data_IF_744205435393
#
_entry.id   IF_744205435393
#
_cell.length_a   1.000
_cell.length_b   1.000
_cell.length_c   1.000
_cell.angle_alpha   90.00
_cell.angle_beta   90.00
_cell.angle_gamma   90.00
#
_symmetry.space_group_name_H-M   'P 1'
#
loop_
_entity.id
_entity.type
_entity.pdbx_description
1 polymer ?
#
# COMPACT_ATOMS: atom_id res chain seq x y z
N UNK A 1 -19.50 -11.64 4.77
CA UNK A 1 -18.61 -10.70 4.75
C UNK A 1 -18.11 -10.16 6.28
N UNK A 2 -17.13 -10.77 7.31
CA UNK A 2 -16.85 -10.84 8.19
C UNK A 2 -16.12 -9.90 8.94
N UNK A 3 -14.95 -9.01 7.61
CA UNK A 3 -14.83 -8.15 8.02
C UNK A 3 -13.68 -7.65 6.95
N UNK A 4 -12.61 -6.41 6.99
CA UNK A 4 -11.95 -5.97 6.08
C UNK A 4 -10.99 -5.00 6.85
N UNK A 5 -9.41 -5.53 6.14
CA UNK A 5 -8.41 -4.77 6.39
C UNK A 5 -7.71 -4.20 5.55
N UNK A 6 -7.98 -2.85 4.70
CA UNK A 6 -7.43 -2.20 4.03
C UNK A 6 -5.82 -1.77 3.89
N UNK A 7 -5.48 -2.03 5.00
CA UNK A 7 -4.37 -1.35 5.27
C UNK A 7 -3.09 -2.95 4.94
N UNK A 8 -3.55 -4.12 5.38
CA UNK A 8 -2.76 -5.17 4.77
C UNK A 8 -3.72 -5.98 3.84
N UNK A 9 -4.58 -5.55 2.94
CA UNK A 9 -5.13 -6.24 2.06
C UNK A 9 -5.87 -7.53 2.14
N UNK A 10 -6.50 -7.44 3.47
CA UNK A 10 -7.03 -8.87 3.55
C UNK A 10 -8.34 -8.82 4.03
N UNK A 11 -9.16 -9.35 3.50
CA UNK A 11 -11.10 -9.63 4.04
C UNK A 11 -11.15 -11.07 4.43
N UNK A 12 -11.85 -10.92 4.99
CA UNK A 12 -12.44 -12.53 6.09
C UNK A 12 -13.99 -13.16 5.07
N UNK A 13 -14.07 -13.86 4.47
CA UNK A 13 -15.40 -13.80 4.31
C UNK A 13 -15.97 -15.41 5.02
N UNK A 14 -17.40 -15.59 5.11
CA UNK A 14 -17.47 -16.66 5.89
C UNK A 14 -18.93 -16.71 4.65
N UNK A 15 -18.69 -18.51 3.93
CA UNK A 15 -19.41 -19.40 3.30
C UNK A 15 -20.66 -19.88 3.85
N UNK A 16 -21.70 -19.94 3.70
CA UNK A 16 -23.03 -19.94 4.11
C UNK A 16 -23.38 -21.15 2.90
N UNK A 17 -23.14 -22.48 3.65
CA UNK A 17 -22.77 -23.56 2.94
C UNK A 17 -22.84 -24.90 3.94
N UNK A 18 -23.73 -25.44 3.53
CA UNK A 18 -23.90 -27.08 4.24
C UNK A 18 -22.83 -28.24 3.82
N UNK A 19 -21.85 -27.95 2.65
CA UNK A 19 -21.06 -28.62 2.27
C UNK A 19 -19.62 -28.47 3.19
N UNK A 20 -19.01 -30.09 3.80
CA UNK A 20 -17.88 -29.81 4.41
C UNK A 20 -16.57 -29.72 3.27
N UNK A 21 -15.49 -28.23 3.88
CA UNK A 21 -14.72 -28.70 3.51
C UNK A 21 -13.42 -29.16 4.18
N UNK A 22 -12.35 -30.00 3.45
CA UNK A 22 -10.96 -29.85 4.28
C UNK A 22 -10.20 -28.50 3.97
N UNK A 23 -10.35 -28.21 5.33
CA UNK A 23 -9.43 -27.09 5.45
C UNK A 23 -7.51 -27.14 5.22
N UNK A 24 -6.96 -25.79 5.08
CA UNK A 24 -5.79 -26.21 5.00
C UNK A 24 -5.11 -25.01 6.36
N UNK A 25 -3.97 -26.01 6.47
CA UNK A 25 -3.42 -25.30 7.97
C UNK A 25 -2.13 -23.82 7.36
N UNK A 26 -2.50 -23.20 8.31
CA UNK A 26 -1.45 -21.76 8.01
C UNK A 26 -0.33 -22.52 8.77
N UNK A 27 0.95 -22.40 7.90
CA UNK A 27 2.56 -22.89 8.40
C UNK A 27 3.19 -21.17 9.30
N UNK A 28 3.90 -21.59 9.60
CA UNK A 28 4.83 -21.00 10.39
C UNK A 28 5.80 -19.71 9.21
N UNK A 29 5.32 -18.29 8.98
CA UNK A 29 5.85 -17.80 7.86
C UNK A 29 7.86 -17.32 8.13
N UNK A 30 7.87 -17.23 10.21
CA UNK A 30 8.90 -16.52 10.24
C UNK A 30 10.28 -17.83 10.24
N UNK A 31 9.67 -19.16 10.07
CA UNK A 31 10.87 -20.16 9.44
C UNK A 31 11.23 -20.54 8.15
N UNK A 32 10.58 -19.70 7.07
CA UNK A 32 10.56 -19.85 6.06
C UNK A 32 11.20 -19.25 5.74
N UNK A 33 12.28 -19.56 4.73
CA UNK A 33 13.68 -19.28 4.84
C UNK A 33 14.26 -19.00 3.05
N UNK A 34 14.69 -18.05 3.03
CA UNK A 34 15.24 -17.43 1.12
C UNK A 34 15.75 -18.96 0.39
N UNK A 35 15.10 -18.91 -0.83
CA UNK A 35 15.33 -20.13 -1.42
C UNK A 35 14.73 -21.66 -1.61
N UNK A 36 13.90 -21.52 -0.31
CA UNK A 36 13.09 -22.45 -0.35
C UNK A 36 11.77 -22.78 -0.91
N UNK A 37 11.78 -24.10 -1.26
CA UNK A 37 10.21 -23.69 -2.64
C UNK A 37 9.62 -23.97 -2.11
N UNK A 38 8.39 -23.00 -2.87
CA UNK A 38 7.01 -22.57 -2.48
C UNK A 38 6.36 -22.98 -3.68
N UNK A 39 4.88 -23.33 -3.94
CA UNK A 39 3.87 -23.48 -4.45
C UNK A 39 2.56 -22.35 -4.45
N UNK A 40 2.21 -21.57 -5.49
CA UNK A 40 1.68 -20.66 -5.58
C UNK A 40 0.24 -21.11 -5.99
N UNK A 41 -1.01 -21.03 -5.68
CA UNK A 41 -2.24 -21.62 -5.99
C UNK A 41 -3.35 -20.66 -6.27
N UNK A 42 -4.00 -20.15 -7.14
CA UNK A 42 -4.79 -19.45 -7.66
C UNK A 42 -5.50 -19.62 -8.88
N UNK A 43 -6.62 -18.80 -9.30
CA UNK A 43 -7.52 -18.98 -10.53
C UNK A 43 -7.29 -17.81 -11.76
N UNK A 44 -5.90 -17.55 -12.47
CA UNK A 44 -5.76 -16.48 -12.93
C UNK A 44 -5.85 -16.60 -14.52
N UNK A 45 -6.92 -15.37 -14.58
CA UNK A 45 -7.96 -15.14 -16.21
C UNK A 45 -9.15 -15.79 -16.11
N UNK A 46 -9.27 -16.65 -15.11
CA UNK A 46 -10.32 -17.40 -14.62
C UNK A 46 -10.06 -19.11 -15.57
N UNK A 47 -8.95 -19.03 -15.88
CA UNK A 47 -8.95 -20.68 -16.66
C UNK A 47 -9.04 -21.95 -15.89
N UNK A 48 -9.40 -21.67 -14.34
CA UNK A 48 -9.52 -22.65 -13.26
C UNK A 48 -8.53 -22.90 -12.58
N UNK A 49 -8.46 -23.37 -11.56
CA UNK A 49 -7.35 -23.88 -10.80
C UNK A 49 -5.78 -24.51 -11.18
N UNK A 50 -4.55 -23.19 -10.91
CA UNK A 50 -3.68 -23.35 -11.40
C UNK A 50 -2.77 -23.29 -10.56
N UNK A 51 -1.43 -24.14 -10.59
CA UNK A 51 -0.05 -24.29 -10.00
C UNK A 51 0.46 -23.61 -10.35
N UNK A 52 1.35 -22.77 -10.00
CA UNK A 52 2.76 -22.42 -9.74
C UNK A 52 3.40 -22.64 -8.69
N UNK A 53 5.10 -22.92 -9.19
CA UNK A 53 5.94 -23.28 -8.41
C UNK A 53 7.13 -22.12 -8.62
N UNK A 54 7.70 -22.50 -7.65
CA UNK A 54 9.31 -21.28 -7.24
C UNK A 54 9.91 -21.48 -5.63
N UNK A 55 10.61 -20.43 -5.67
CA UNK A 55 11.16 -19.87 -4.31
C UNK A 55 10.65 -18.97 -3.40
N UNK A 56 10.94 -18.85 -2.03
CA UNK A 56 11.24 -17.30 -1.62
C UNK A 56 12.48 -16.87 -2.01
N UNK A 57 12.25 -15.80 -2.53
CA UNK A 57 13.05 -15.04 -3.08
C UNK A 57 13.79 -13.84 -2.36
N UNK A 58 13.31 -13.50 -1.05
CA UNK A 58 13.52 -12.69 -0.20
C UNK A 58 12.25 -12.67 0.41
N UNK A 59 12.75 -11.76 1.75
CA UNK A 59 11.45 -11.60 2.72
C UNK A 59 11.39 -10.31 3.55
N UNK A 60 10.86 -9.83 4.51
CA UNK A 60 10.40 -7.93 4.94
C UNK A 60 10.87 -7.21 3.53
N UNK A 61 9.84 -7.83 2.44
CA UNK A 61 9.77 -6.49 1.33
C UNK A 61 8.52 -5.35 1.70
N UNK A 62 9.28 -4.46 1.21
CA UNK A 62 8.42 -3.57 1.30
C UNK A 62 7.91 -2.71 -0.41
N UNK A 63 6.76 -2.45 -0.73
CA UNK A 63 6.72 -1.92 -2.08
C UNK A 63 6.17 -0.41 -2.44
N UNK A 64 5.79 0.18 -1.01
CA UNK A 64 5.62 1.29 -0.76
C UNK A 64 4.09 1.65 -1.13
N UNK A 65 3.18 0.27 -0.89
CA UNK A 65 1.87 0.26 -0.99
C UNK A 65 0.76 0.36 0.47
N UNK A 66 1.66 0.61 1.37
CA UNK A 66 1.38 0.63 2.79
C UNK A 66 2.69 0.97 3.80
N UNK A 67 2.31 0.87 4.90
CA UNK A 67 3.28 1.32 6.05
C UNK A 67 3.49 0.29 6.90
N UNK A 68 2.29 -0.80 6.73
CA UNK A 68 2.77 -1.95 7.30
C UNK A 68 3.22 -3.17 6.56
N UNK A 69 3.73 -3.48 5.47
CA UNK A 69 4.26 -4.28 4.39
C UNK A 69 5.12 -4.97 5.05
N UNK A 70 5.28 -6.02 5.06
CA UNK A 70 6.06 -7.16 5.23
C UNK A 70 5.99 -8.58 4.44
N UNK A 71 6.43 -8.06 3.24
CA UNK A 71 5.95 -9.19 2.03
C UNK A 71 7.16 -10.56 2.47
N UNK A 72 6.53 -11.41 1.78
CA UNK A 72 7.27 -12.69 1.21
C UNK A 72 7.44 -12.24 -0.23
N UNK A 73 8.73 -12.49 -0.91
CA UNK A 73 8.62 -12.57 -2.13
C UNK A 73 9.19 -13.80 -2.73
N UNK A 74 8.20 -14.06 -3.95
CA UNK A 74 8.38 -15.52 -4.65
C UNK A 74 8.72 -15.14 -6.34
N UNK A 75 9.50 -15.78 -6.74
CA UNK A 75 9.39 -15.76 -8.63
C UNK A 75 8.18 -17.22 -9.00
N UNK A 76 7.94 -17.39 -8.15
CA UNK A 76 6.14 -18.35 -8.56
C UNK A 76 5.44 -17.41 -8.70
N UNK A 77 4.91 -17.52 -10.48
CA UNK A 77 4.60 -16.85 -11.15
C UNK A 77 3.14 -16.18 -10.28
N UNK A 78 2.86 -15.54 -10.29
CA UNK A 78 1.79 -14.69 -9.98
C UNK A 78 1.37 -13.71 -10.76
N UNK A 79 -0.13 -14.00 -10.93
CA UNK A 79 -0.95 -12.81 -11.94
C UNK A 79 -2.05 -12.74 -11.49
N UNK A 80 -2.55 -12.14 -12.34
CA UNK A 80 -4.48 -11.38 -11.92
C UNK A 80 -5.13 -12.77 -11.64
N UNK A 81 -5.85 -13.00 -10.56
CA UNK A 81 -6.38 -13.83 -10.92
C UNK A 81 -5.92 -14.99 -9.54
N UNK A 82 -4.30 -15.03 -8.92
CA UNK A 82 -3.70 -15.86 -7.72
C UNK A 82 -3.87 -14.71 -6.77
N UNK A 83 -4.02 -13.46 -6.60
CA UNK A 83 -4.42 -12.88 -5.36
C UNK A 83 -5.60 -13.44 -4.78
N UNK A 84 -4.92 -12.96 -3.39
CA UNK A 84 -6.40 -13.56 -2.22
C UNK A 84 -6.32 -15.44 -2.01
N UNK A 85 -5.41 -15.67 -3.04
CA UNK A 85 -4.85 -17.23 -2.98
C UNK A 85 -3.71 -17.91 -2.10
N UNK A 86 -3.31 -19.10 -2.02
CA UNK A 86 -2.54 -19.33 -0.60
C UNK A 86 -0.87 -19.51 -1.42
N UNK A 87 0.18 -19.16 -0.91
CA UNK A 87 1.45 -19.60 -1.06
C UNK A 87 1.70 -20.64 -0.14
N UNK A 88 1.96 -21.88 -0.67
CA UNK A 88 2.54 -23.39 0.33
C UNK A 88 4.04 -23.48 0.47
N UNK A 89 3.64 -24.21 1.74
CA UNK A 89 5.56 -24.55 1.49
C UNK A 89 5.45 -26.19 1.19
N UNK A 90 6.41 -26.90 1.65
CA UNK A 90 6.33 -28.30 0.62
C UNK A 90 6.28 -29.42 1.86
N UNK A 91 5.57 -28.88 2.88
CA UNK A 91 4.84 -29.54 3.98
C UNK A 91 3.21 -29.52 3.84
N UNK A 92 2.95 -28.61 2.83
CA UNK A 92 1.43 -27.99 2.44
C UNK A 92 1.12 -27.25 3.69
N UNK A 93 1.55 -26.80 3.85
CA UNK A 93 0.64 -25.75 5.05
C UNK A 93 0.84 -24.21 4.06
N UNK A 94 0.12 -23.39 4.49
CA UNK A 94 -0.37 -22.07 3.89
C UNK A 94 0.69 -20.81 4.69
N UNK A 95 1.71 -20.53 4.05
CA UNK A 95 3.01 -19.50 4.85
C UNK A 95 3.05 -18.01 4.06
N UNK A 96 2.21 -18.22 3.48
CA UNK A 96 1.45 -16.54 2.74
C UNK A 96 0.19 -16.44 2.02
N UNK A 97 -0.31 -15.34 2.04
CA UNK A 97 -1.87 -15.16 1.03
C UNK A 97 -1.17 -14.21 -0.53
N UNK A 98 -1.53 -14.85 -1.25
CA UNK A 98 -1.05 -14.06 -2.34
C UNK A 98 -0.96 -12.57 -2.72
N UNK A 99 -0.98 -11.30 -2.91
CA UNK A 99 -0.90 -9.91 -3.27
C UNK A 99 -0.61 -9.21 -4.03
N UNK A 100 0.23 -8.70 -4.62
CA UNK A 100 0.75 -8.22 -5.50
C UNK A 100 2.07 -8.96 -6.29
N UNK A 101 2.21 -7.83 -7.58
CA UNK A 101 3.02 -8.44 -8.53
C UNK A 101 3.68 -7.11 -9.18
N UNK A 102 5.14 -7.09 -9.09
CA UNK A 102 5.79 -5.99 -9.84
C UNK A 102 5.78 -6.30 -11.42
N UNK A 103 4.84 -5.49 -12.14
CA UNK A 103 4.66 -5.96 -13.55
C UNK A 103 3.30 -5.48 -14.00
N UNK A 104 3.13 -4.61 -15.39
CA UNK A 104 2.09 -4.08 -15.37
C UNK A 104 1.42 -5.04 -16.28
N UNK A 105 2.11 -5.93 -16.84
CA UNK A 105 1.34 -7.12 -18.11
C UNK A 105 1.66 -8.44 -17.56
N UNK A 106 1.53 -9.24 -16.49
CA UNK A 106 1.29 -10.29 -16.01
C UNK A 106 3.14 -10.16 -14.98
N UNK A 107 3.08 -12.06 -14.33
CA UNK A 107 4.75 -12.14 -13.47
C UNK A 107 6.10 -11.77 -14.59
N UNK A 108 7.12 -11.20 -13.87
CA UNK A 108 7.94 -11.02 -14.62
C UNK A 108 8.83 -11.83 -13.78
N UNK A 109 8.37 -12.94 -12.46
CA UNK A 109 9.62 -13.14 -11.64
C UNK A 109 9.47 -12.59 -10.73
N UNK A 110 8.78 -11.32 -10.24
CA UNK A 110 8.61 -10.75 -8.85
C UNK A 110 7.05 -10.71 -8.12
N UNK A 111 7.06 -11.56 -7.55
CA UNK A 111 5.62 -11.83 -6.84
C UNK A 111 5.78 -11.90 -5.26
N UNK A 112 4.62 -11.00 -4.85
CA UNK A 112 4.14 -10.59 -3.35
C UNK A 112 3.70 -11.40 -2.65
N UNK A 113 3.62 -12.02 -1.33
CA UNK A 113 2.36 -12.82 -0.46
C UNK A 113 2.35 -12.15 0.94
N UNK A 114 1.41 -12.12 1.80
CA UNK A 114 1.46 -11.28 3.00
C UNK A 114 1.77 -12.96 3.95
N UNK A 115 2.89 -12.67 4.34
CA UNK A 115 3.10 -13.54 5.63
C UNK A 115 1.97 -13.77 6.55
N UNK A 116 1.87 -15.64 6.98
CA UNK A 116 0.61 -16.34 7.39
C UNK A 116 0.84 -15.91 8.94
N UNK A 117 2.05 -15.52 9.30
CA UNK A 117 2.00 -14.69 10.90
C UNK A 117 1.34 -13.99 11.18
N UNK A 118 1.53 -12.93 9.69
CA UNK A 118 0.76 -11.39 9.95
C UNK A 118 -0.55 -11.53 9.79
N UNK A 119 -0.58 -12.40 8.66
CA UNK A 119 -2.10 -12.52 8.53
C UNK A 119 -3.27 -13.16 9.48
N UNK A 120 -2.42 -14.09 10.07
CA UNK A 120 -3.12 -14.47 11.23
C UNK A 120 -3.73 -13.75 12.42
N UNK A 121 -2.74 -13.16 12.80
CA UNK A 121 -3.32 -11.91 14.08
C UNK A 121 -4.58 -10.55 13.22
N UNK A 122 -4.72 -10.30 11.45
CA UNK A 122 -5.46 -9.70 11.58
C UNK A 122 -7.01 -10.67 11.18
N UNK A 123 -6.57 -11.71 10.59
CA UNK A 123 -7.73 -12.49 10.05
C UNK A 123 -8.71 -12.88 11.58
N UNK A 124 -7.81 -12.98 13.19
CA UNK A 124 -8.14 -13.41 14.23
C UNK A 124 -9.10 -12.23 13.92
N UNK A 125 -8.52 -10.62 14.20
CA UNK A 125 -9.50 -9.62 14.80
C UNK A 125 -10.94 -9.16 14.28
N UNK A 126 -10.41 -9.97 12.72
CA UNK A 126 -11.93 -9.76 11.83
C UNK A 126 -13.05 -10.82 11.82
N UNK A 127 -12.55 -11.73 12.35
CA UNK A 127 -13.61 -13.23 12.63
C UNK A 127 -13.97 -12.22 14.19
N UNK A 128 -13.15 -12.10 15.61
CA UNK A 128 -13.98 -11.56 16.93
C UNK A 128 -14.39 -10.47 17.00
N UNK A 129 -13.80 -9.44 15.77
CA UNK A 129 -14.31 -7.80 16.37
C UNK A 129 -15.28 -7.08 14.83
N UNK A 130 -14.91 -8.28 13.74
CA UNK A 130 -15.66 -7.64 12.54
C UNK A 130 -14.14 -6.53 12.13
N UNK A 131 -13.50 -5.96 12.69
CA UNK A 131 -12.64 -4.63 12.43
C UNK A 131 -10.96 -5.26 13.04
N UNK A 132 -9.96 -4.58 12.40
CA UNK A 132 -8.24 -4.16 13.21
C UNK A 132 -8.22 -3.51 14.15
N UNK A 133 -7.83 -3.42 15.02
CA UNK A 133 -7.10 -2.99 16.42
C UNK A 133 -5.58 -3.32 16.53
N UNK A 134 -5.15 -2.14 15.78
CA UNK A 134 -3.70 -1.72 16.32
C UNK A 134 -3.32 -1.06 17.26
N UNK A 135 -2.01 -1.69 17.72
CA UNK A 135 -1.33 -0.74 18.52
C UNK A 135 -1.03 0.75 17.73
N UNK A 136 -0.99 1.84 18.81
CA UNK A 136 -0.51 3.28 18.41
C UNK A 136 0.43 3.59 19.16
N UNK A 137 1.65 4.47 18.64
CA UNK A 137 2.34 4.90 19.18
C UNK A 137 2.47 6.28 19.32
N UNK A 138 2.32 6.92 18.31
CA UNK A 138 1.70 8.45 17.96
C UNK A 138 3.44 9.11 17.74
N UNK A 139 4.23 8.67 16.71
CA UNK A 139 5.53 9.01 16.92
C UNK A 139 5.52 9.11 14.83
N UNK A 140 5.62 10.10 14.32
CA UNK A 140 7.10 10.24 13.34
C UNK A 140 8.18 9.94 12.84
N UNK A 141 8.54 8.73 12.31
CA UNK A 141 9.80 8.24 12.57
C UNK A 141 10.32 8.39 11.09
N UNK A 142 12.47 8.71 11.09
CA UNK A 142 12.98 8.64 9.80
C UNK A 142 14.26 7.27 10.43
N UNK A 143 14.43 6.97 9.26
CA UNK A 143 16.07 6.61 9.35
C UNK A 143 16.95 6.87 10.11
N UNK A 144 17.58 6.30 11.03
CA UNK A 144 19.11 6.63 11.95
C UNK A 144 20.41 6.46 10.83
N UNK A 145 20.64 7.27 9.61
CA UNK A 145 22.13 8.28 8.69
C UNK A 145 23.21 7.40 9.59
N UNK A 146 24.21 7.31 9.03
CA UNK A 146 25.52 7.33 9.51
C UNK A 146 25.89 8.40 10.33
N UNK A 147 25.74 9.37 9.71
CA UNK A 147 25.59 10.78 9.88
C UNK A 147 25.15 11.12 11.62
N UNK A 148 24.06 10.56 11.43
CA UNK A 148 23.07 10.66 12.93
C UNK A 148 23.71 9.94 13.84
N UNK A 149 23.88 8.92 13.39
CA UNK A 149 24.87 7.81 14.41
C UNK A 149 25.95 8.40 15.19
N UNK A 150 26.56 9.01 13.98
CA UNK A 150 28.11 9.94 14.75
C UNK A 150 28.23 10.77 15.08
N UNK A 151 26.97 11.39 15.20
CA UNK A 151 26.89 12.93 16.21
C UNK A 151 25.66 12.53 17.54
N UNK A 152 25.20 11.44 17.15
CA UNK A 152 24.68 10.50 18.56
C UNK A 152 25.42 9.92 19.50
N UNK A 153 26.62 9.31 19.12
CA UNK A 153 27.52 8.54 19.26
C UNK A 153 26.75 7.27 19.59
N UNK A 154 26.34 6.56 18.44
CA UNK A 154 25.79 5.00 18.40
C UNK A 154 26.71 4.36 17.75
N UNK A 155 26.86 3.32 18.29
CA UNK A 155 27.77 2.27 17.88
C UNK A 155 27.76 1.51 16.47
N UNK A 156 26.65 1.85 15.68
CA UNK A 156 25.77 1.85 14.63
C UNK A 156 24.75 2.46 14.05
N UNK A 157 24.83 2.54 12.68
CA UNK A 157 23.29 3.54 12.53
C UNK A 157 21.99 2.48 12.32
N UNK A 158 20.87 2.04 13.31
CA UNK A 158 19.96 2.14 14.01
C UNK A 158 19.18 1.70 14.35
N UNK A 159 17.99 1.55 14.71
CA UNK A 159 16.99 2.07 15.22
C UNK A 159 15.83 3.38 14.64
N UNK A 160 14.84 4.04 15.00
CA UNK A 160 13.75 4.72 14.62
C UNK A 160 14.12 6.13 15.02
N UNK A 161 14.91 7.40 14.72
CA UNK A 161 14.81 8.18 15.00
C UNK A 161 13.62 9.04 14.64
N UNK A 162 13.10 9.58 15.72
CA UNK A 162 11.70 10.46 16.18
C UNK A 162 11.36 11.68 15.77
N UNK A 163 11.10 11.98 14.35
CA UNK A 163 11.05 12.99 13.82
C UNK A 163 9.87 14.46 14.70
N UNK A 164 8.73 13.72 14.83
CA UNK A 164 7.59 14.81 15.70
C UNK A 164 6.70 13.33 16.24
N UNK A 165 6.22 14.51 17.63
CA UNK A 165 5.37 13.09 18.57
C UNK A 165 3.71 13.85 18.43
N UNK A 166 3.26 13.08 18.23
CA UNK A 166 1.51 13.49 17.67
C UNK A 166 1.18 14.30 19.28
N UNK A 167 0.16 14.92 19.30
CA UNK A 167 -0.40 15.71 20.46
C UNK A 167 -1.28 14.71 21.13
N UNK A 168 -1.79 14.44 22.19
CA UNK A 168 -2.00 13.79 23.23
C UNK A 168 -2.32 12.14 23.13
N UNK A 169 -0.83 11.77 22.47
CA UNK A 169 -0.54 10.31 21.74
C UNK A 169 -0.23 9.83 23.43
N UNK A 170 0.29 8.37 23.05
CA UNK A 170 0.69 7.96 24.30
C UNK A 170 2.30 7.98 24.55
N UNK A 171 2.52 8.12 23.06
CA UNK A 171 4.53 8.95 23.21
C UNK A 171 4.69 10.01 23.82
N UNK A 172 3.78 11.31 23.97
CA UNK A 172 3.51 12.16 24.67
C UNK A 172 3.60 11.97 25.85
N UNK A 173 2.35 11.71 26.33
CA UNK A 173 1.81 11.09 27.94
C UNK A 173 3.08 10.22 28.56
N UNK A 174 3.86 9.36 27.73
CA UNK A 174 5.34 9.01 27.96
C UNK A 174 6.73 9.39 28.48
N UNK A 175 6.53 10.44 28.05
CA UNK A 175 7.56 11.75 27.79
C UNK A 175 8.85 11.16 26.35
N UNK A 176 8.61 10.34 25.25
CA UNK A 176 9.27 10.53 24.25
C UNK A 176 9.26 11.64 23.77
N UNK A 177 10.31 11.73 23.11
CA UNK A 177 10.82 13.34 22.37
C UNK A 177 11.29 13.36 21.19
N UNK A 178 10.53 14.44 19.84
CA UNK A 178 11.59 14.79 18.67
C UNK A 178 13.08 14.33 19.09
N UNK A 179 13.84 13.97 18.28
CA UNK A 179 15.11 13.84 18.46
C UNK A 179 15.56 12.88 19.31
N UNK A 180 14.69 11.64 20.46
CA UNK A 180 14.88 10.58 20.42
C UNK A 180 15.23 9.48 19.60
N UNK A 181 15.81 8.22 19.47
CA UNK A 181 15.84 7.18 18.47
C UNK A 181 15.65 6.37 19.58
N UNK A 182 14.19 5.57 19.22
CA UNK A 182 13.76 3.85 19.29
C UNK A 182 14.80 2.97 18.91
N UNK A 183 15.32 2.07 20.54
CA UNK A 183 16.36 1.42 19.94
C UNK A 183 15.99 -0.11 20.36
N UNK A 184 15.11 0.03 20.88
CA UNK A 184 14.04 -1.32 21.32
C UNK A 184 12.67 -0.99 21.81
N UNK A 185 11.54 -1.87 21.28
CA UNK A 185 10.17 -1.52 21.79
C UNK A 185 9.63 -3.19 22.13
N UNK A 186 9.02 -3.32 23.11
CA UNK A 186 8.79 -4.16 24.02
C UNK A 186 9.41 -5.74 24.30
N UNK A 187 10.76 -5.51 24.52
CA UNK A 187 11.76 -6.36 24.36
C UNK A 187 12.08 -6.70 22.89
N UNK A 188 11.98 -6.01 21.59
CA UNK A 188 12.05 -6.33 20.51
C UNK A 188 13.01 -5.25 19.99
N UNK A 189 14.30 -6.20 19.44
CA UNK A 189 15.35 -4.59 19.20
C UNK A 189 15.38 -3.71 17.80
N UNK A 190 15.15 -2.81 17.47
CA UNK A 190 14.82 -2.01 16.62
C UNK A 190 16.46 -1.78 15.55
N UNK A 191 16.41 -2.53 14.11
CA UNK A 191 17.57 -2.27 13.66
C UNK A 191 17.62 -1.19 12.44
N UNK A 192 16.13 -1.30 11.85
CA UNK A 192 16.07 -0.44 10.83
C UNK A 192 14.54 0.51 11.54
N UNK A 193 14.40 1.07 11.16
CA UNK A 193 13.02 2.46 11.14
C UNK A 193 11.95 1.14 10.75
N UNK A 194 11.80 0.97 9.36
CA UNK A 194 10.77 0.13 8.78
C UNK A 194 10.33 -0.65 9.86
N UNK A 195 11.19 -1.54 10.67
CA UNK A 195 10.89 -2.39 11.99
C UNK A 195 9.60 -1.92 12.83
N UNK A 196 9.46 -0.93 13.30
CA UNK A 196 8.77 -0.38 14.48
C UNK A 196 7.10 -0.26 14.32
N UNK A 197 6.68 0.04 12.64
CA UNK A 197 5.45 0.05 13.01
C UNK A 197 4.81 -0.87 12.74
N UNK A 198 5.24 -2.28 12.22
CA UNK A 198 4.87 -3.11 12.11
C UNK A 198 4.29 -4.00 13.84
N UNK A 199 6.19 -3.42 14.46
CA UNK A 199 5.75 -4.62 15.77
C UNK A 199 4.78 -3.83 16.97
N UNK A 200 4.47 -2.05 16.26
CA UNK A 200 3.41 -1.12 17.08
C UNK A 200 2.10 -2.04 16.61
N UNK A 201 2.09 -2.14 15.28
CA UNK A 201 0.62 -2.43 15.02
C UNK A 201 0.33 -3.93 15.11
N UNK A 202 1.24 -4.69 15.50
CA UNK A 202 0.62 -6.26 16.22
C UNK A 202 0.84 -6.16 17.93
N UNK A 203 1.03 -5.22 18.59
CA UNK A 203 1.25 -4.87 19.93
C UNK A 203 -0.02 -4.79 20.39
N UNK A 204 -0.78 -5.49 21.39
CA UNK A 204 -2.14 -5.23 21.83
C UNK A 204 -2.55 -3.88 22.09
N UNK A 205 -3.56 -3.43 21.97
CA UNK A 205 -4.01 -1.94 22.13
C UNK A 205 -4.18 -2.19 23.66
N UNK A 206 -4.11 -0.98 24.35
CA UNK A 206 -4.04 -0.62 25.92
C UNK A 206 -2.67 -1.54 27.06
N UNK A 207 -1.70 -2.37 25.92
CA UNK A 207 -0.36 -2.83 26.68
C UNK A 207 0.35 -1.79 27.38
N UNK A 208 0.91 -1.98 28.40
CA UNK A 208 1.65 -1.38 28.62
C UNK A 208 2.95 -1.99 28.08
N UNK A 209 3.94 -1.21 27.47
CA UNK A 209 5.25 -1.39 27.21
C UNK A 209 6.33 -0.52 27.15
N UNK A 210 7.35 -1.61 27.32
CA UNK A 210 8.96 -0.62 27.53
C UNK A 210 9.35 -0.31 25.94
N UNK A 211 9.96 1.04 25.90
CA UNK A 211 10.64 1.69 24.82
C UNK A 211 11.48 2.31 25.19
N UNK A 212 12.93 1.88 24.44
CA UNK A 212 13.88 1.60 25.20
C UNK A 212 14.23 3.17 23.87
N UNK A 213 14.83 4.11 24.98
CA UNK A 213 15.22 5.39 23.50
C UNK A 213 16.82 5.73 23.73
N UNK A 214 17.15 5.99 22.79
CA UNK A 214 18.70 7.14 22.59
C UNK A 214 18.37 8.58 22.74
N UNK A 215 18.71 9.19 24.17
CA UNK A 215 18.63 10.78 24.31
C UNK A 215 19.44 11.52 24.73
N UNK A 216 20.60 12.35 24.28
CA UNK A 216 21.51 12.85 24.94
C UNK A 216 22.88 12.05 25.37
N UNK A 217 22.91 11.03 24.50
CA UNK A 217 23.69 9.78 24.08
C UNK A 217 24.06 9.09 25.53
N UNK A 218 22.82 8.79 25.97
CA UNK A 218 21.87 8.10 26.93
C UNK A 218 21.14 6.66 26.68
N UNK A 219 21.32 5.46 27.06
CA UNK A 219 19.76 5.36 26.84
C UNK A 219 18.93 5.24 28.14
N UNK A 220 17.78 5.55 27.70
CA UNK A 220 16.34 6.08 28.79
C UNK A 220 15.37 4.76 28.72
N UNK A 221 14.94 4.28 29.58
CA UNK A 221 13.43 3.32 28.92
C UNK A 221 12.20 4.51 29.68
N UNK A 222 11.40 4.26 29.03
CA UNK A 222 10.02 4.90 29.02
C UNK A 222 8.63 3.64 28.33
N UNK A 223 7.80 3.68 29.37
CA UNK A 223 6.79 3.04 29.60
C UNK A 223 5.96 3.60 28.69
N UNK A 224 5.24 2.82 27.88
CA UNK A 224 3.87 3.62 27.10
C UNK A 224 2.90 2.98 27.14
N UNK A 225 1.49 3.26 27.72
CA UNK A 225 0.92 2.47 27.37
C UNK A 225 0.33 2.86 26.06
N UNK A 226 0.23 1.71 24.91
CA UNK A 226 -0.82 1.91 23.59
C UNK A 226 -1.91 2.30 23.21
N UNK A 227 -2.12 3.26 22.72
CA UNK A 227 -3.62 3.52 21.79
C UNK A 227 -3.76 3.23 20.67
N UNK A 228 -5.42 2.99 20.60
CA UNK A 228 -5.73 2.46 19.13
C UNK A 228 -5.68 3.27 18.10
N UNK A 229 -4.31 2.89 16.97
CA UNK A 229 -4.10 3.67 15.48
C UNK A 229 -5.32 3.64 14.98
N UNK A 230 -6.63 2.91 14.38
CA UNK A 230 -7.71 3.62 14.16
C UNK A 230 -8.46 4.71 14.62
N UNK A 231 -8.69 4.68 15.80
CA UNK A 231 -9.20 5.85 16.59
C UNK A 231 -8.50 7.52 16.54
N UNK A 232 -7.28 7.21 16.36
CA UNK A 232 -6.10 8.06 16.36
C UNK A 232 -6.26 9.17 15.34
N UNK A 233 -6.15 10.44 15.82
CA UNK A 233 -6.42 11.60 14.17
C UNK A 233 -5.62 11.71 13.23
N UNK A 234 -4.65 10.78 13.30
CA UNK A 234 -3.64 10.86 12.64
C UNK A 234 -4.20 9.69 11.51
N UNK A 235 -5.22 8.49 11.94
CA UNK A 235 -5.74 7.42 10.97
C UNK A 235 -6.75 8.54 10.05
N UNK A 236 -7.50 9.12 10.79
CA UNK A 236 -8.47 10.02 10.93
C UNK A 236 -8.40 11.01 9.74
N UNK A 237 -7.28 11.47 10.05
CA UNK A 237 -6.57 12.42 9.11
C UNK A 237 -6.08 11.93 7.48
N UNK A 238 -5.54 10.83 7.52
CA UNK A 238 -4.99 9.62 6.49
C UNK A 238 -6.52 9.00 5.80
N UNK A 239 -7.08 8.53 6.11
CA UNK A 239 -9.00 8.15 5.72
C UNK A 239 -9.25 9.67 4.97
N UNK A 240 -8.94 10.65 5.60
CA UNK A 240 -9.87 11.75 5.11
C UNK A 240 -9.56 12.15 3.72
N UNK A 241 -7.76 12.51 4.25
CA UNK A 241 -6.84 12.14 2.66
C UNK A 241 -7.41 11.52 1.61
N UNK A 242 -7.18 10.24 1.72
CA UNK A 242 -7.75 8.97 0.81
C UNK A 242 -9.36 9.34 0.44
N UNK A 243 -9.91 9.81 1.27
CA UNK A 243 -11.89 9.93 1.14
C UNK A 243 -11.89 10.96 0.38
N UNK A 244 -10.89 12.31 0.86
CA UNK A 244 -11.32 13.36 -0.43
C UNK A 244 -10.51 13.13 -1.57
N UNK A 245 -9.42 12.64 -1.98
CA UNK A 245 -9.39 11.99 -3.18
C UNK A 245 -10.09 11.13 -3.91
N UNK A 246 -10.86 10.09 -3.17
CA UNK A 246 -12.09 9.45 -3.81
C UNK A 246 -13.50 10.07 -4.01
N UNK A 247 -13.50 11.06 -3.13
CA UNK A 247 -15.04 12.00 -3.44
C UNK A 247 -14.13 12.95 -4.46
N UNK A 248 -13.07 13.40 -5.19
CA UNK A 248 -13.41 14.33 -6.28
C UNK A 248 -12.97 13.21 -7.26
N UNK A 249 -13.29 12.07 -7.60
CA UNK A 249 -13.14 11.52 -8.47
C UNK A 249 -13.97 11.67 -9.31
N UNK A 250 -14.30 11.66 -10.74
CA UNK A 250 -15.56 11.52 -12.39
C UNK A 250 -15.12 10.63 -12.89
N UNK A 251 -15.92 9.90 -13.59
CA UNK A 251 -15.91 9.01 -14.46
C UNK A 251 -16.39 9.62 -15.50
N UNK A 252 -15.47 9.86 -16.71
CA UNK A 252 -15.40 9.93 -17.98
C UNK A 252 -16.00 8.61 -18.79
N UNK A 253 -16.92 8.51 -19.40
CA UNK A 253 -17.60 7.51 -19.46
C UNK A 253 -17.34 6.87 -20.79
N UNK A 254 -16.50 7.92 -21.70
CA UNK A 254 -16.15 7.92 -23.12
C UNK A 254 -15.26 7.52 -23.13
N UNK A 255 -14.60 7.38 -22.11
CA UNK A 255 -13.00 7.14 -22.43
C UNK A 255 -13.13 5.83 -21.36
N UNK A 256 -13.71 5.86 -20.43
CA UNK A 256 -14.01 4.50 -18.85
C UNK A 256 -12.85 4.57 -18.43
N UNK A 257 -12.49 6.23 -17.88
CA UNK A 257 -11.82 6.18 -17.06
C UNK A 257 -12.27 7.00 -15.95
N UNK A 258 -11.75 6.99 -14.41
CA UNK A 258 -12.09 7.98 -13.47
C UNK A 258 -10.75 9.27 -13.52
N UNK A 259 -11.41 10.37 -13.28
CA UNK A 259 -10.25 11.54 -13.41
C UNK A 259 -10.81 12.43 -12.28
N UNK A 260 -9.35 13.24 -11.70
CA UNK A 260 -9.64 14.38 -10.80
C UNK A 260 -8.81 15.11 -11.34
N UNK A 261 -9.52 16.50 -10.68
CA UNK A 261 -8.70 17.71 -11.12
C UNK A 261 -7.38 17.81 -10.32
N UNK A 262 -6.29 18.12 -11.24
CA UNK A 262 -4.84 18.49 -10.83
C UNK A 262 -4.97 19.65 -9.94
N UNK A 263 -4.28 19.08 -8.90
CA UNK A 263 -3.90 20.56 -7.28
C UNK A 263 -2.70 20.97 -7.55
N UNK A 264 -2.55 21.98 -6.72
CA UNK A 264 -1.04 22.28 -6.66
C UNK A 264 0.29 22.11 -5.99
N UNK A 265 -0.36 20.89 -5.34
CA UNK A 265 0.65 19.68 -4.94
C UNK A 265 1.17 18.82 -5.97
N UNK A 266 0.29 18.62 -7.06
CA UNK A 266 0.56 17.82 -8.24
C UNK A 266 1.98 18.39 -8.73
N UNK A 267 1.34 19.74 -8.70
CA UNK A 267 2.32 20.81 -9.96
C UNK A 267 3.59 20.50 -9.58
N UNK A 268 3.51 21.29 -8.05
CA UNK A 268 5.08 21.00 -7.25
C UNK A 268 5.89 19.83 -7.28
N UNK A 269 4.89 18.36 -6.77
CA UNK A 269 5.57 17.18 -6.32
C UNK A 269 6.14 17.08 -8.15
N UNK A 270 5.65 17.16 -9.13
CA UNK A 270 5.99 16.58 -10.87
C UNK A 270 6.52 17.68 -11.15
N UNK A 271 7.09 19.04 -10.61
CA UNK A 271 7.68 19.90 -11.48
C UNK A 271 7.14 20.46 -12.52
N UNK A 272 5.90 20.17 -12.49
CA UNK A 272 5.17 21.44 -13.70
C UNK A 272 5.00 22.74 -13.64
N UNK A 273 4.95 23.51 -14.98
CA UNK A 273 4.79 24.80 -15.18
C UNK A 273 3.37 25.13 -14.15
N UNK A 274 4.08 26.48 -13.17
CA UNK A 274 2.64 26.63 -12.56
C UNK A 274 1.10 27.00 -12.79
N UNK A 275 1.14 27.35 -13.89
CA UNK A 275 -0.31 27.37 -14.89
C UNK A 275 -0.81 26.44 -15.67
N UNK A 276 -0.10 25.03 -15.38
CA UNK A 276 -0.85 23.85 -15.71
C UNK A 276 -2.06 23.69 -15.27
N UNK A 277 -2.99 23.15 -15.73
CA UNK A 277 -4.43 22.96 -15.37
C UNK A 277 -4.85 22.05 -16.47
N UNK A 278 -5.59 21.02 -15.73
CA UNK A 278 -5.88 19.73 -16.25
C UNK A 278 -6.72 18.48 -15.72
N UNK A 279 -6.47 17.16 -15.84
CA UNK A 279 -7.16 16.31 -14.82
C UNK A 279 -6.18 14.98 -14.47
N UNK A 280 -5.49 14.45 -13.83
CA UNK A 280 -4.95 13.08 -13.30
C UNK A 280 -5.70 12.22 -13.41
N UNK A 281 -5.66 11.00 -14.20
CA UNK A 281 -6.27 9.77 -14.44
C UNK A 281 -6.12 8.83 -13.55
N UNK A 282 -6.93 8.76 -12.50
CA UNK A 282 -6.87 8.19 -11.48
C UNK A 282 -7.27 6.80 -11.73
N UNK A 283 -8.30 6.00 -12.42
CA UNK A 283 -8.11 4.75 -13.03
C UNK A 283 -8.35 4.11 -14.37
N UNK A 284 -7.97 3.25 -15.08
CA UNK A 284 -8.31 3.07 -16.26
C UNK A 284 -8.97 1.68 -16.49
N UNK A 285 -10.07 1.69 -16.82
CA UNK A 285 -10.96 -0.09 -16.96
C UNK A 285 -10.39 -0.66 -18.38
N UNK A 286 -10.14 -1.88 -17.66
CA UNK A 286 -9.76 -3.01 -19.07
C UNK A 286 -9.83 -2.24 -19.92
N UNK A 287 -11.51 -1.88 -20.21
CA UNK A 287 -11.98 -2.18 -21.65
C UNK A 287 -11.65 -0.47 -22.19
N UNK A 288 -10.77 0.17 -21.40
CA UNK A 288 -10.51 2.11 -21.94
C UNK A 288 -10.13 2.04 -23.14
N UNK A 289 -10.46 2.60 -24.37
CA UNK A 289 -10.00 2.73 -25.56
C UNK A 289 -8.50 3.40 -25.53
N UNK A 290 -8.31 4.01 -24.32
CA UNK A 290 -6.85 4.60 -23.75
C UNK A 290 -5.68 3.66 -22.90
N UNK A 291 -6.07 2.74 -22.41
CA UNK A 291 -5.58 1.52 -22.14
C UNK A 291 -4.34 1.22 -21.88
N UNK A 292 -4.07 0.60 -23.72
CA UNK A 292 -2.73 0.43 -24.26
C UNK A 292 -2.10 1.56 -24.39
N UNK A 293 -2.41 2.96 -24.45
CA UNK A 293 -1.92 4.26 -24.78
C UNK A 293 -1.66 5.44 -23.81
N UNK A 294 -2.08 5.23 -23.06
CA UNK A 294 -2.25 6.09 -21.56
C UNK A 294 -2.19 5.40 -20.44
N UNK A 295 -1.26 5.83 -19.75
CA UNK A 295 -0.75 5.29 -18.55
C UNK A 295 -1.20 5.80 -17.11
N UNK A 296 -1.92 4.96 -15.85
CA UNK A 296 -2.52 6.09 -14.90
C UNK A 296 -1.22 6.95 -14.40
N UNK A 297 -2.03 8.01 -13.52
CA UNK A 297 -1.41 8.82 -12.93
C UNK A 297 -1.30 9.85 -14.48
N UNK A 298 -0.91 9.49 -15.34
CA UNK A 298 -0.58 10.43 -16.67
C UNK A 298 -2.38 11.61 -16.52
N UNK A 299 -1.77 13.00 -16.53
CA UNK A 299 -2.37 13.89 -16.77
C UNK A 299 -3.33 14.60 -18.09
N UNK A 300 -4.01 15.01 -18.55
CA UNK A 300 -4.94 15.05 -19.47
C UNK A 300 -5.16 16.73 -19.20
N UNK A 301 -4.51 17.33 -20.30
CA UNK A 301 -4.32 19.02 -20.36
C UNK A 301 -5.08 19.36 -21.54
N UNK A 302 -5.06 19.14 -22.45
CA UNK A 302 -5.64 19.71 -23.66
C UNK A 302 -6.68 17.90 -23.87
N UNK A 303 -7.91 18.64 -24.57
CA UNK A 303 -8.69 17.50 -25.95
C UNK A 303 -9.33 18.51 -26.71
N UNK A 304 -8.76 17.89 -27.96
CA UNK A 304 -8.95 18.73 -29.54
C UNK A 304 -8.48 19.99 -29.28
N UNK A 305 -7.21 19.91 -29.16
CA UNK A 305 -6.53 21.08 -28.91
C UNK A 305 -7.14 22.57 -27.73
N UNK A 306 -8.22 22.72 -27.29
CA UNK A 306 -8.51 23.28 -26.50
C UNK A 306 -7.79 22.68 -24.83
N UNK A 307 -7.55 23.81 -23.77
CA UNK A 307 -7.04 23.29 -22.85
C UNK A 307 -8.10 23.06 -21.50
N UNK A 308 -8.19 21.19 -20.78
CA UNK A 308 -8.92 21.22 -19.65
C UNK A 308 -8.65 21.58 -18.65
N UNK A 309 -9.74 22.20 -17.97
CA UNK A 309 -9.90 23.45 -16.19
C UNK A 309 -10.88 22.47 -15.61
N UNK A 310 -11.70 21.75 -16.21
CA UNK A 310 -13.05 20.59 -15.74
C UNK A 310 -12.87 19.59 -16.21
N UNK A 311 -13.71 18.89 -15.14
CA UNK A 311 -13.60 17.34 -15.52
C UNK A 311 -15.14 17.36 -16.76
N UNK A 312 -15.93 18.83 -16.59
CA UNK A 312 -17.22 18.44 -18.23
C UNK A 312 -16.27 19.15 -19.09
N UNK A 313 -14.99 19.94 -18.93
CA UNK A 313 -14.54 20.72 -20.32
C UNK A 313 -14.15 18.89 -21.05
N UNK A 314 -13.74 17.97 -20.31
CA UNK A 314 -13.37 16.91 -21.25
C UNK A 314 -14.70 15.74 -21.80
N UNK A 315 -15.62 16.15 -20.70
CA UNK A 315 -16.55 15.34 -20.80
C UNK A 315 -17.67 15.79 -22.13
N UNK A 316 -17.60 17.41 -22.05
CA UNK A 316 -18.04 17.65 -23.19
C UNK A 316 -17.58 17.37 -24.66
N UNK A 317 -16.40 17.54 -24.85
CA UNK A 317 -15.03 17.47 -25.51
C UNK A 317 -15.55 16.28 -26.47
N UNK A 318 -15.60 14.91 -25.41
CA UNK A 318 -15.49 13.48 -25.94
C UNK A 318 -16.84 13.60 -26.38
N UNK A 319 -18.22 13.54 -25.73
CA UNK A 319 -19.66 14.06 -26.36
C UNK A 319 -19.67 14.43 -27.73
N UNK A 320 -19.64 16.12 -28.06
CA UNK A 320 -18.89 16.13 -29.23
C UNK A 320 -18.48 14.98 -30.43
N UNK A 321 -17.17 14.59 -30.04
CA UNK A 321 -16.37 13.86 -30.58
C UNK A 321 -17.33 12.61 -31.30
N UNK A 322 -17.80 12.09 -29.67
CA UNK A 322 -18.91 10.89 -30.54
C UNK A 322 -20.02 11.11 -31.34
N UNK A 323 -20.37 12.26 -31.45
CA UNK A 323 -21.46 12.81 -32.18
C UNK A 323 -20.82 13.05 -33.64
N UNK A 324 -19.68 13.34 -33.81
CA UNK A 324 -19.21 13.90 -34.68
C UNK A 324 -19.19 12.38 -35.86
N UNK A 325 -18.98 12.82 -37.20
CA UNK A 325 -18.15 11.19 -38.01
C UNK A 325 -16.87 10.98 -37.96
N UNK A 326 -16.32 11.13 -36.93
CA UNK A 326 -14.58 10.92 -36.53
C UNK A 326 -13.89 10.29 -35.91
N UNK A 327 -15.50 10.42 -34.85
CA UNK A 327 -15.08 9.24 -33.14
C UNK A 327 -13.73 9.28 -32.84
N UNK A 328 -12.71 10.46 -33.55
CA UNK A 328 -11.56 10.20 -32.98
C UNK A 328 -10.73 10.99 -31.97
N UNK A 329 -10.59 11.62 -30.50
CA UNK A 329 -10.75 12.76 -29.56
C UNK A 329 -8.82 12.46 -29.55
N UNK A 330 -8.02 13.76 -29.66
CA UNK A 330 -6.78 14.18 -29.90
C UNK A 330 -6.55 14.65 -28.48
N UNK A 331 -6.02 13.92 -27.59
CA UNK A 331 -6.01 14.21 -26.22
C UNK A 331 -4.00 14.85 -26.00
N UNK A 332 -3.73 16.08 -25.62
CA UNK A 332 -2.03 16.51 -25.19
C UNK A 332 -2.14 15.88 -23.75
N UNK A 333 -1.37 15.22 -22.92
CA UNK A 333 -1.01 15.16 -21.98
C UNK A 333 0.46 15.00 -21.31
N UNK A 334 0.64 14.83 -19.82
CA UNK A 334 1.90 14.56 -19.00
C UNK A 334 2.03 13.23 -19.14
N UNK A 335 2.60 12.75 -19.36
CA UNK A 335 3.20 11.51 -18.99
C UNK A 335 3.96 10.96 -17.02
N UNK A 336 4.17 10.08 -16.94
CA UNK A 336 4.36 9.27 -15.36
C UNK A 336 5.65 10.73 -15.09
N UNK A 337 6.24 10.32 -16.97
CA UNK A 337 8.03 10.73 -16.80
C UNK A 337 7.62 12.82 -16.85
N UNK A 338 6.75 13.30 -17.43
CA UNK A 338 6.39 14.69 -17.68
C UNK A 338 6.57 15.35 -18.54
N UNK A 339 6.71 14.43 -19.52
CA UNK A 339 6.87 14.86 -21.19
C UNK A 339 5.73 14.49 -21.61
N UNK A 340 5.06 15.75 -22.29
CA UNK A 340 4.16 16.14 -22.98
C UNK A 340 3.76 15.43 -24.45
N UNK A 341 2.71 14.95 -24.48
CA UNK A 341 2.65 14.02 -25.79
C UNK A 341 1.31 14.31 -26.06
N UNK A 342 1.29 14.23 -27.51
CA UNK A 342 -0.08 14.22 -28.16
C UNK A 342 -0.46 12.54 -28.89
N UNK A 343 -1.91 12.15 -28.03
CA UNK A 343 -2.06 10.72 -28.61
C UNK A 343 -3.79 11.07 -29.14
N UNK A 344 -3.64 10.50 -30.58
CA UNK A 344 -4.88 10.14 -30.77
C UNK A 344 -5.91 8.43 -30.08
N UNK A 345 -7.13 9.04 -29.70
CA UNK A 345 -7.93 7.67 -29.08
C UNK A 345 -9.41 8.09 -29.83
N UNK A 346 -9.54 6.86 -30.82
CA UNK A 346 -10.39 6.47 -30.83
C UNK A 346 -12.14 6.29 -29.94
N UNK A 347 -12.58 6.80 -29.90
CA UNK A 347 -14.11 6.56 -28.88
C UNK A 347 -15.17 5.07 -29.64
N UNK A 348 -15.63 4.63 -29.05
CA UNK A 348 -16.84 3.43 -29.26
C UNK A 348 -17.94 3.77 -29.05
#
# INVERSE_FOLDING_TARGET
>A
FSGADPLMDIAVLQLETDEKFVPVAFGDSDKARIGDWVLAIGNPFGLGGTVTAGIISARNRSIGLSRYEDFIQTDASINSGNSGGPLFDMEGNVIGINTAILGRNGSIGIGFSIPSNSAQIVIKQLIEFGETKRGWLGVRIQDVTKEIAEVEKLDKARGALVASVAENSPSEKAGIQAGDIILEFNGEKINQMKELPAIVARTEVGKKVEVKVWRDKKEIVKNVTLGRLETSDDFKISKNQETQNENNEEIIESLRIAVRLLTKDDIKNRNLPNQTTGLVITKIANNSPIANSIELNSIIIEAQKKKIRSVNDLRDITKEVLNSNQKTVLLAIYNNQNQRRYIGVKLD
#
